data_IF_496913802481
#
_entry.id   IF_496913802481
#
_cell.length_a   1.000
_cell.length_b   1.000
_cell.length_c   1.000
_cell.angle_alpha   90.00
_cell.angle_beta   90.00
_cell.angle_gamma   90.00
#
_symmetry.space_group_name_H-M   'P 1'
#
loop_
_entity.id
_entity.type
_entity.pdbx_description
1 polymer ?
#
# COMPACT_ATOMS: atom_id res chain seq x y z
N UNK A 1 -4.29 1.59 0.48
CA UNK A 1 -3.02 1.85 -0.54
C UNK A 1 -3.03 3.13 -0.54
N UNK A 2 -2.06 3.89 -0.62
CA UNK A 2 -2.37 6.16 -0.70
C UNK A 2 -3.12 6.37 -1.69
N UNK A 3 -3.86 6.99 -1.41
CA UNK A 3 -4.54 7.50 -2.82
C UNK A 3 -3.42 8.73 -3.99
N UNK A 4 -2.53 9.32 -2.94
CA UNK A 4 -1.57 9.92 -3.37
C UNK A 4 -0.65 8.90 -4.43
N UNK A 5 -0.33 7.96 -4.29
CA UNK A 5 0.38 6.69 -5.28
C UNK A 5 -0.80 6.92 -6.65
N UNK A 6 -1.90 7.01 -6.22
CA UNK A 6 -2.65 6.60 -7.76
C UNK A 6 -2.91 7.66 -7.94
N UNK A 7 -2.73 8.90 -7.66
CA UNK A 7 -2.96 10.20 -8.47
C UNK A 7 -1.56 10.39 -8.58
N UNK A 8 -0.41 10.24 -8.21
CA UNK A 8 1.05 10.27 -8.86
C UNK A 8 1.09 9.19 -10.27
N UNK A 9 0.30 7.93 -10.13
CA UNK A 9 0.32 7.21 -11.51
C UNK A 9 -0.35 7.85 -12.70
N UNK A 10 -1.95 8.48 -12.29
CA UNK A 10 -2.69 9.59 -12.89
C UNK A 10 -1.93 10.64 -13.99
N UNK A 11 -1.42 11.49 -13.02
CA UNK A 11 -0.44 12.40 -13.55
C UNK A 11 0.79 11.98 -14.61
N UNK A 12 1.42 10.65 -13.90
CA UNK A 12 2.50 10.66 -14.96
C UNK A 12 2.33 10.08 -15.90
N UNK A 13 0.87 9.17 -16.51
CA UNK A 13 0.24 8.77 -17.75
C UNK A 13 -0.24 9.90 -18.71
N UNK A 14 -0.52 11.30 -17.73
CA UNK A 14 -0.89 12.04 -18.64
C UNK A 14 -0.08 13.12 -18.69
N UNK A 15 1.43 13.02 -18.48
CA UNK A 15 2.26 13.78 -18.33
C UNK A 15 2.81 12.82 -19.92
N UNK A 16 2.97 11.50 -20.21
CA UNK A 16 3.36 11.17 -20.78
C UNK A 16 2.62 11.10 -22.03
N UNK A 17 1.06 11.29 -22.32
CA UNK A 17 0.41 11.70 -23.37
C UNK A 17 0.83 12.54 -24.29
N UNK A 18 1.02 13.97 -23.48
CA UNK A 18 1.17 15.20 -23.57
C UNK A 18 2.59 15.30 -24.16
N UNK A 19 3.37 14.24 -23.83
CA UNK A 19 4.82 14.55 -24.47
C UNK A 19 4.98 13.66 -25.80
N UNK A 20 4.08 12.54 -25.69
CA UNK A 20 3.57 11.79 -26.61
C UNK A 20 3.36 12.30 -28.38
N UNK A 21 2.53 13.08 -27.69
CA UNK A 21 1.58 13.80 -28.43
C UNK A 21 2.53 15.16 -29.37
N UNK A 22 3.77 15.36 -28.60
CA UNK A 22 4.63 16.87 -28.94
C UNK A 22 6.10 15.85 -30.47
N UNK A 23 6.14 14.72 -30.57
CA UNK A 23 6.47 14.28 -31.64
C UNK A 23 7.12 14.83 -32.95
N UNK A 24 7.47 14.60 -33.53
CA UNK A 24 8.16 14.84 -34.75
C UNK A 24 9.03 14.07 -35.41
N UNK A 25 8.64 14.16 -37.13
CA UNK A 25 9.37 13.27 -37.97
C UNK A 25 10.27 14.18 -38.31
N UNK A 26 11.71 14.12 -38.28
CA UNK A 26 12.43 14.63 -39.20
C UNK A 26 13.34 14.18 -40.26
N UNK A 27 12.63 15.34 -41.19
CA UNK A 27 12.96 14.58 -42.77
C UNK A 27 13.96 14.71 -43.25
N UNK A 28 15.31 15.68 -42.91
CA UNK A 28 16.47 16.37 -42.65
C UNK A 28 17.56 15.07 -42.76
N UNK A 29 16.78 13.98 -42.07
CA UNK A 29 18.27 13.33 -41.48
C UNK A 29 18.37 12.00 -42.57
N UNK A 30 19.78 11.48 -42.36
CA UNK A 30 20.03 10.69 -43.26
C UNK A 30 19.61 9.13 -42.84
N UNK A 31 18.37 8.98 -42.23
CA UNK A 31 17.67 7.78 -41.98
C UNK A 31 16.15 8.14 -42.38
N UNK A 32 15.34 7.77 -43.08
CA UNK A 32 13.76 7.79 -43.25
C UNK A 32 12.85 7.83 -42.25
N UNK A 33 12.00 8.64 -41.71
CA UNK A 33 11.27 8.26 -40.85
C UNK A 33 12.05 8.22 -39.34
N UNK A 34 12.96 8.65 -38.81
CA UNK A 34 13.61 9.04 -37.32
C UNK A 34 12.26 9.66 -36.71
N UNK A 35 11.66 9.55 -35.78
CA UNK A 35 11.14 10.15 -34.89
C UNK A 35 11.53 10.96 -33.64
N UNK A 36 11.54 12.19 -33.32
CA UNK A 36 12.28 12.75 -32.09
C UNK A 36 11.54 13.63 -31.31
N UNK A 37 12.27 14.37 -29.99
CA UNK A 37 11.31 15.53 -29.28
C UNK A 37 12.01 16.65 -29.49
N UNK A 38 11.40 17.72 -29.73
CA UNK A 38 11.89 19.33 -29.73
C UNK A 38 12.61 19.21 -28.62
N UNK A 39 13.82 20.09 -28.16
CA UNK A 39 14.71 19.79 -27.52
C UNK A 39 14.22 20.13 -25.51
N UNK A 40 13.14 20.75 -25.83
CA UNK A 40 12.49 20.97 -24.36
C UNK A 40 12.01 20.00 -24.33
N UNK A 41 11.23 19.35 -24.67
CA UNK A 41 10.01 17.84 -25.04
C UNK A 41 11.80 17.05 -24.21
N UNK A 42 12.59 16.57 -24.91
CA UNK A 42 13.78 15.80 -24.39
C UNK A 42 14.27 16.09 -22.66
N UNK A 43 14.02 17.40 -22.62
CA UNK A 43 14.24 17.47 -21.05
C UNK A 43 13.18 16.70 -20.12
N UNK A 44 11.92 16.90 -20.57
CA UNK A 44 10.61 16.33 -19.74
C UNK A 44 10.49 15.39 -20.05
N UNK A 45 11.24 14.41 -20.78
CA UNK A 45 10.96 13.14 -21.00
C UNK A 45 11.93 12.28 -20.20
N UNK A 46 13.32 13.12 -20.58
CA UNK A 46 14.41 12.55 -19.46
C UNK A 46 13.53 12.50 -17.74
N UNK A 47 13.18 13.18 -17.53
CA UNK A 47 12.86 13.51 -16.44
C UNK A 47 11.52 12.83 -15.66
N UNK A 48 10.67 12.68 -16.47
CA UNK A 48 9.40 11.71 -16.73
C UNK A 48 9.49 10.11 -16.82
N UNK A 49 10.72 9.53 -17.47
CA UNK A 49 11.43 8.42 -16.72
C UNK A 49 12.00 7.99 -15.60
N UNK A 50 12.50 8.85 -14.84
CA UNK A 50 13.12 9.13 -13.57
C UNK A 50 11.69 9.03 -12.50
N UNK A 51 10.51 10.02 -12.69
CA UNK A 51 9.32 9.89 -12.22
C UNK A 51 8.97 8.63 -12.06
N UNK A 52 8.61 7.87 -13.41
CA UNK A 52 8.39 6.46 -13.62
C UNK A 52 8.70 5.28 -12.97
N UNK A 53 10.08 5.36 -13.18
CA UNK A 53 11.01 4.53 -12.17
C UNK A 53 10.74 4.82 -10.64
N UNK A 54 10.73 5.56 -10.18
CA UNK A 54 10.58 5.84 -9.02
C UNK A 54 9.04 5.48 -8.63
N UNK A 55 7.75 5.70 -9.11
CA UNK A 55 6.71 5.60 -8.57
C UNK A 55 6.48 3.85 -8.84
N UNK A 56 7.44 3.24 -10.40
CA UNK A 56 6.89 1.79 -10.53
C UNK A 56 7.96 1.01 -9.17
N UNK A 57 9.05 1.85 -9.07
CA UNK A 57 9.55 0.87 -7.46
C UNK A 57 8.57 1.39 -6.30
N UNK A 58 8.16 2.17 -6.11
CA UNK A 58 7.74 2.47 -4.60
C UNK A 58 6.34 1.87 -4.44
N UNK A 59 5.43 1.19 -5.87
CA UNK A 59 4.40 0.67 -5.59
C UNK A 59 4.03 -0.67 -6.23
N UNK A 60 5.45 -1.24 -6.91
CA UNK A 60 5.45 -2.56 -7.47
C UNK A 60 6.47 -3.51 -6.36
N UNK A 61 7.88 -2.82 -5.77
CA UNK A 61 9.02 -3.13 -5.75
C UNK A 61 10.04 -3.42 -7.22
N UNK A 62 11.22 -3.55 -6.57
CA UNK A 62 12.46 -3.91 -8.03
C UNK A 62 12.07 -5.08 -8.22
N UNK A 63 11.59 -6.15 -7.89
CA UNK A 63 11.29 -7.50 -8.06
C UNK A 63 10.26 -7.82 -8.95
N UNK A 64 9.05 -6.52 -9.21
CA UNK A 64 8.16 -6.43 -9.95
C UNK A 64 8.13 -7.33 -11.54
N UNK A 65 7.16 -7.38 -12.32
CA UNK A 65 7.43 -7.79 -13.38
C UNK A 65 7.11 -6.20 -14.34
N UNK A 66 6.27 -5.29 -13.61
CA UNK A 66 6.10 -4.13 -13.90
C UNK A 66 7.55 -3.26 -13.99
N UNK A 67 8.32 -3.28 -13.52
CA UNK A 67 9.60 -2.62 -13.08
C UNK A 67 10.51 -3.09 -13.72
N UNK A 68 10.75 -5.01 -13.93
CA UNK A 68 11.37 -5.20 -14.91
C UNK A 68 11.40 -5.07 -16.42
N UNK A 69 9.79 -5.19 -16.68
CA UNK A 69 9.68 -4.65 -17.97
C UNK A 69 9.58 -3.34 -18.11
N UNK A 70 9.83 -2.17 -17.40
CA UNK A 70 10.19 -0.85 -17.80
C UNK A 70 11.30 -0.45 -17.70
N UNK A 71 12.37 -1.41 -17.17
CA UNK A 71 14.27 -1.46 -17.11
C UNK A 71 14.36 -1.71 -18.31
N UNK A 72 13.63 -3.03 -19.11
CA UNK A 72 14.45 -3.91 -19.99
C UNK A 72 13.76 -2.90 -21.29
N UNK A 73 12.71 -2.17 -21.53
CA UNK A 73 12.05 -1.62 -22.59
C UNK A 73 12.92 -0.71 -22.67
N UNK A 74 13.69 0.69 -21.35
CA UNK A 74 14.78 1.81 -21.47
C UNK A 74 15.98 1.38 -21.82
N UNK A 75 16.28 -0.70 -22.02
CA UNK A 75 17.58 -0.88 -22.69
C UNK A 75 17.81 -0.95 -23.88
N UNK A 76 16.64 -1.23 -24.51
CA UNK A 76 16.73 -0.76 -26.29
C UNK A 76 17.25 0.13 -26.74
N UNK A 77 17.49 -0.20 -28.07
CA UNK A 77 17.96 0.69 -28.76
C UNK A 77 16.95 1.18 -29.85
N UNK A 78 15.79 2.17 -29.43
CA UNK A 78 14.92 2.60 -29.96
C UNK A 78 14.97 4.43 -29.87
N UNK A 79 14.01 4.90 -31.11
CA UNK A 79 13.99 6.10 -31.31
C UNK A 79 13.20 6.86 -29.87
N UNK A 80 13.28 7.98 -29.31
CA UNK A 80 13.21 8.36 -27.95
C UNK A 80 11.35 8.46 -28.14
N UNK A 81 10.70 9.08 -28.45
CA UNK A 81 8.92 8.90 -28.69
C UNK A 81 8.65 7.26 -29.31
N UNK A 82 9.52 6.63 -29.73
CA UNK A 82 9.00 5.07 -30.16
C UNK A 82 8.53 4.29 -28.60
N UNK A 83 10.01 4.77 -27.56
CA UNK A 83 10.39 4.50 -26.15
C UNK A 83 9.32 4.53 -25.28
N UNK A 84 9.25 5.98 -25.91
CA UNK A 84 7.72 6.32 -24.67
C UNK A 84 6.56 5.36 -25.09
N UNK A 85 5.95 5.51 -25.86
CA UNK A 85 4.82 5.09 -26.60
C UNK A 85 4.77 3.64 -25.85
N UNK A 86 6.14 2.63 -25.62
CA UNK A 86 6.07 1.46 -24.82
C UNK A 86 6.00 1.60 -23.81
N UNK A 87 6.73 2.33 -23.03
CA UNK A 87 6.86 2.24 -21.30
C UNK A 87 5.01 3.14 -20.82
N UNK A 88 4.16 3.87 -21.60
CA UNK A 88 3.12 4.11 -21.20
C UNK A 88 2.29 2.69 -21.10
N UNK A 89 2.09 1.54 -21.81
CA UNK A 89 1.15 0.48 -21.42
C UNK A 89 1.77 -0.20 -20.32
N UNK A 90 3.27 -0.14 -19.57
CA UNK A 90 3.59 -0.77 -18.67
C UNK A 90 3.55 -0.24 -17.63
N UNK A 91 3.17 1.32 -17.80
CA UNK A 91 2.60 2.02 -16.60
C UNK A 91 1.12 2.16 -16.26
N UNK A 92 0.78 1.97 -17.60
CA UNK A 92 -0.72 2.00 -17.32
C UNK A 92 -1.43 0.40 -16.84
N UNK A 93 -0.71 -0.91 -17.22
CA UNK A 93 -0.94 -2.09 -16.48
C UNK A 93 -0.24 -2.01 -14.96
N UNK A 94 0.76 -1.36 -14.32
CA UNK A 94 0.71 -1.42 -12.75
C UNK A 94 -0.21 -0.52 -12.37
N UNK A 95 -0.95 0.71 -12.93
CA UNK A 95 -1.65 1.45 -12.35
C UNK A 95 -2.89 0.65 -12.16
N UNK A 96 -3.18 0.26 -12.92
CA UNK A 96 -4.31 -1.07 -13.34
C UNK A 96 -4.57 -1.89 -11.67
N UNK A 97 -3.42 -2.66 -12.15
CA UNK A 97 -3.05 -3.69 -10.79
C UNK A 97 -3.04 -3.29 -9.75
N UNK A 98 -2.48 -2.13 -9.96
CA UNK A 98 -2.84 -1.26 -8.35
C UNK A 98 -4.02 -0.91 -7.81
N UNK A 99 -4.96 -0.14 -8.88
CA UNK A 99 -6.03 -0.09 -8.55
C UNK A 99 -7.39 -0.42 -8.06
N UNK A 100 -6.71 -1.84 -8.81
CA UNK A 100 -7.79 -3.35 -8.46
C UNK A 100 -6.87 -4.26 -7.43
N UNK A 101 -6.74 -3.69 -6.60
CA UNK A 101 -5.80 -4.38 -5.79
C UNK A 101 -5.22 -5.74 -5.89
N UNK A 102 -4.94 -5.70 -6.82
CA UNK A 102 -3.90 -6.81 -7.44
C UNK A 102 -2.00 -6.64 -7.64
N UNK A 103 -1.82 -5.75 -6.96
CA UNK A 103 0.12 -5.23 -6.09
C UNK A 103 -0.19 -5.65 -4.83
N UNK A 104 0.53 -6.85 -4.29
CA UNK A 104 0.92 -6.93 -3.03
C UNK A 104 1.88 -6.36 -2.98
N UNK A 105 2.63 -5.31 -1.95
CA UNK A 105 3.53 -5.01 -1.93
C UNK A 105 4.30 -5.49 -1.06
N UNK A 106 5.92 -5.75 -0.82
CA UNK A 106 6.95 -6.13 -0.06
C UNK A 106 6.68 -5.80 1.36
N UNK A 107 6.07 -4.57 1.42
CA UNK A 107 6.01 -4.10 2.96
C UNK A 107 4.72 -4.99 3.17
N UNK A 108 3.54 -5.08 2.41
CA UNK A 108 2.24 -5.91 2.74
C UNK A 108 2.82 -7.14 3.34
N UNK A 109 3.25 -8.07 2.44
CA UNK A 109 3.69 -9.13 2.90
C UNK A 109 4.51 -9.09 4.12
N UNK A 110 5.68 -8.73 4.14
CA UNK A 110 6.67 -8.72 5.42
C UNK A 110 5.26 -8.53 6.62
N UNK A 111 4.32 -7.14 6.34
CA UNK A 111 3.97 -6.76 7.47
C UNK A 111 3.02 -8.08 7.85
N UNK A 112 2.28 -8.90 6.75
CA UNK A 112 1.32 -10.18 7.61
C UNK A 112 2.38 -11.28 7.71
N UNK A 113 3.38 -11.45 7.57
CA UNK A 113 4.00 -12.25 7.87
C UNK A 113 4.50 -11.86 10.12
N UNK A 114 5.03 -10.49 9.67
CA UNK A 114 5.18 -10.19 11.52
C UNK A 114 4.02 -10.25 12.33
N UNK A 115 2.59 -9.61 11.65
CA UNK A 115 1.19 -10.05 12.58
C UNK A 115 0.93 -11.55 13.03
N UNK A 116 1.48 -12.29 11.59
CA UNK A 116 0.95 -13.84 12.19
C UNK A 116 2.21 -14.10 13.66
N UNK A 117 3.14 -13.95 13.08
CA UNK A 117 4.33 -13.84 14.05
C UNK A 117 3.96 -13.59 15.45
N UNK A 118 3.75 -12.50 15.45
CA UNK A 118 2.87 -11.72 16.73
C UNK A 118 1.80 -12.17 17.57
N UNK A 119 0.89 -12.64 16.38
CA UNK A 119 -0.45 -13.52 16.98
C UNK A 119 -0.39 -14.90 17.37
N UNK A 120 0.53 -15.75 16.72
CA UNK A 120 1.38 -17.06 17.35
C UNK A 120 1.91 -16.89 18.57
N UNK A 121 3.08 -16.14 18.84
CA UNK A 121 3.28 -15.74 20.47
C UNK A 121 2.23 -15.38 21.05
N UNK A 122 1.35 -14.65 21.15
CA UNK A 122 0.09 -14.44 21.49
C UNK A 122 -0.16 -15.43 21.84
N UNK A 123 -0.94 -16.56 21.36
CA UNK A 123 -1.22 -17.53 21.23
C UNK A 123 -0.44 -18.36 22.66
N UNK A 124 1.06 -18.59 22.53
CA UNK A 124 1.64 -19.23 22.96
C UNK A 124 2.00 -18.69 24.16
N UNK A 125 1.96 -17.50 24.50
CA UNK A 125 2.54 -16.88 25.88
C UNK A 125 0.70 -17.20 26.88
N UNK A 126 -0.37 -16.79 26.24
CA UNK A 126 -1.78 -17.17 26.51
C UNK A 126 -1.78 -18.83 27.27
N UNK A 127 -1.43 -19.90 26.35
CA UNK A 127 -1.49 -21.87 26.35
C UNK A 127 -0.55 -21.14 28.43
N UNK A 128 0.45 -20.66 27.77
CA UNK A 128 1.56 -20.55 29.54
C UNK A 128 1.27 -20.16 30.37
N UNK A 129 -0.37 -19.66 31.17
CA UNK A 129 -0.83 -18.14 31.66
C UNK A 129 -0.78 -16.91 31.21
N UNK A 130 0.29 -16.57 31.15
CA UNK A 130 0.35 -15.68 30.63
C UNK A 130 -0.08 -14.25 29.97
N UNK A 131 -1.45 -14.92 30.27
CA UNK A 131 -2.82 -13.94 29.95
C UNK A 131 -2.63 -12.26 29.35
N UNK A 132 -1.73 -11.62 30.43
CA UNK A 132 -1.97 -10.16 30.31
C UNK A 132 -0.69 -10.05 29.64
N UNK A 133 0.18 -10.01 28.86
CA UNK A 133 1.57 -10.73 28.36
C UNK A 133 0.90 -10.76 26.83
N UNK A 134 -0.04 -11.77 26.57
CA UNK A 134 -0.88 -11.92 25.41
C UNK A 134 -1.70 -11.50 24.86
N UNK A 135 -2.54 -10.39 25.75
CA UNK A 135 -3.18 -9.27 25.37
C UNK A 135 -2.62 -7.85 25.34
N UNK A 136 -1.34 -7.80 25.72
CA UNK A 136 -0.79 -6.40 25.29
C UNK A 136 -0.43 -6.93 23.61
N UNK A 137 0.30 -8.48 23.52
CA UNK A 137 0.35 -7.93 22.16
C UNK A 137 0.16 -8.60 21.21
N UNK A 138 -1.28 -9.15 21.17
CA UNK A 138 -2.47 -8.72 20.55
C UNK A 138 -2.83 -7.72 20.23
N UNK A 139 -3.09 -6.62 20.95
CA UNK A 139 -3.68 -5.32 20.92
C UNK A 139 -3.05 -4.56 20.69
N UNK A 140 -1.15 -4.76 20.16
CA UNK A 140 -0.44 -3.71 19.75
C UNK A 140 -0.83 -4.40 17.70
N UNK A 141 -0.80 -5.68 17.73
CA UNK A 141 -1.08 -5.95 16.32
C UNK A 141 -2.46 -5.56 15.63
N UNK A 142 -3.63 -5.59 16.74
CA UNK A 142 -5.09 -4.29 16.72
C UNK A 142 -4.31 -2.53 15.99
N UNK A 143 -3.94 -2.40 17.29
CA UNK A 143 -3.38 -0.69 16.72
C UNK A 143 -2.59 -1.07 15.77
N UNK A 144 -1.88 -1.28 15.30
CA UNK A 144 -1.08 -1.04 14.29
C UNK A 144 -1.80 -1.55 12.66
N UNK A 145 -2.49 -2.39 12.46
CA UNK A 145 -3.90 -3.07 11.35
C UNK A 145 -4.81 -2.05 11.46
N UNK A 146 -4.96 -0.98 12.48
CA UNK A 146 -5.90 -0.04 12.37
C UNK A 146 -5.30 1.31 11.73
N UNK A 147 -4.04 1.72 12.23
CA UNK A 147 -3.25 2.67 12.17
C UNK A 147 -2.82 2.22 10.49
N UNK A 148 -2.51 1.28 9.71
CA UNK A 148 -2.64 1.02 8.35
C UNK A 148 -3.55 1.44 7.73
N UNK A 149 -4.63 0.39 7.88
CA UNK A 149 -5.87 0.89 7.33
C UNK A 149 -6.87 2.34 7.24
N UNK A 150 -6.33 3.23 8.28
CA UNK A 150 -6.57 4.52 8.33
C UNK A 150 -5.55 4.88 7.04
N UNK A 151 -4.15 4.69 7.05
CA UNK A 151 -3.01 5.45 6.11
C UNK A 151 -3.22 4.64 4.63
N UNK A 152 -3.46 3.84 4.51
CA UNK A 152 -4.58 3.19 3.33
C UNK A 152 -5.99 4.07 2.69
N UNK A 153 -6.83 4.36 3.52
CA UNK A 153 -7.96 5.11 3.25
C UNK A 153 -7.83 6.65 3.42
N UNK A 154 -6.61 6.90 3.67
CA UNK A 154 -6.57 8.66 3.43
C UNK A 154 -6.70 8.98 5.01
N UNK A 155 -6.90 8.66 6.09
CA UNK A 155 -7.52 9.01 7.31
C UNK A 155 -6.29 9.50 7.86
N UNK A 156 -6.16 11.13 8.72
CA UNK A 156 -5.35 10.90 9.89
C UNK A 156 -4.88 10.43 10.66
N UNK A 157 -3.71 10.07 11.22
CA UNK A 157 -3.70 8.85 12.51
C UNK A 157 -2.39 9.44 13.58
N UNK A 158 -2.25 11.22 13.01
CA UNK A 158 -1.74 12.15 14.34
C UNK A 158 -2.44 12.23 15.68
N UNK A 159 -1.75 12.23 16.61
CA UNK A 159 -2.40 12.28 18.17
C UNK A 159 -3.75 11.75 18.18
N UNK A 160 -3.99 10.91 17.60
CA UNK A 160 -5.11 10.12 17.26
C UNK A 160 -5.16 8.58 18.28
N UNK A 161 -6.00 8.34 19.03
CA UNK A 161 -6.22 7.07 19.91
C UNK A 161 -7.18 6.07 19.15
N UNK A 162 -6.80 5.09 19.34
CA UNK A 162 -7.12 3.51 18.56
C UNK A 162 -9.32 3.47 18.35
N UNK A 163 -9.64 4.60 19.86
CA UNK A 163 -10.83 4.14 19.42
C UNK A 163 -11.19 5.35 18.67
N UNK A 164 -10.66 6.40 18.16
CA UNK A 164 -10.96 7.88 17.29
C UNK A 164 -10.71 7.66 16.26
N UNK A 165 -9.38 6.65 15.66
CA UNK A 165 -9.54 5.74 14.30
C UNK A 165 -10.46 4.92 14.39
N UNK A 166 -10.91 4.24 14.79
CA UNK A 166 -11.87 3.19 14.55
C UNK A 166 -12.96 3.66 14.22
N UNK A 167 -13.79 4.90 15.09
CA UNK A 167 -14.71 5.75 14.76
C UNK A 167 -14.54 6.89 13.54
N UNK A 168 -13.64 6.85 12.65
CA UNK A 168 -12.78 7.71 11.60
C UNK A 168 -13.16 6.67 10.55
N UNK A 169 -12.82 5.48 10.85
CA UNK A 169 -12.80 4.26 9.63
C UNK A 169 -14.33 3.71 9.69
N UNK A 170 -15.10 4.04 10.36
CA UNK A 170 -16.60 3.79 10.62
C UNK A 170 -17.53 4.93 9.71
N UNK A 171 -16.94 6.24 9.79
CA UNK A 171 -17.46 7.27 9.55
C UNK A 171 -17.14 7.01 7.85
N UNK A 172 -16.02 6.82 7.66
CA UNK A 172 -15.85 6.42 6.28
C UNK A 172 -16.06 5.40 5.41
N UNK A 173 -16.87 4.65 6.18
CA UNK A 173 -17.91 3.46 5.34
C UNK A 173 -16.77 2.31 5.16
N UNK A 174 -15.67 2.24 5.60
CA UNK A 174 -14.61 1.45 5.61
C UNK A 174 -15.83 -0.30 6.03
N UNK A 175 -15.92 -0.10 7.33
CA UNK A 175 -16.59 -0.86 7.31
C UNK A 175 -17.89 -0.73 8.47
N UNK A 176 -18.85 -1.79 9.11
CA UNK A 176 -20.22 -1.29 9.20
C UNK A 176 -20.27 -0.91 10.62
N UNK A 177 -21.21 -0.62 11.06
CA UNK A 177 -20.97 -0.70 12.83
C UNK A 177 -21.13 -1.67 13.67
N UNK A 178 -21.64 -2.66 13.31
CA UNK A 178 -21.43 -3.75 13.95
C UNK A 178 -19.73 -4.05 14.01
N UNK A 179 -18.85 -3.92 12.99
CA UNK A 179 -17.38 -3.44 13.19
C UNK A 179 -16.64 -3.40 14.00
N UNK A 180 -17.59 -1.87 13.81
CA UNK A 180 -16.85 -0.92 14.89
C UNK A 180 -17.51 -1.29 16.44
N UNK A 181 -17.99 -1.85 16.92
CA UNK A 181 -18.29 -1.73 18.14
C UNK A 181 -17.51 -3.45 18.78
N UNK A 182 -17.20 -4.45 17.80
CA UNK A 182 -16.81 -5.33 18.00
C UNK A 182 -15.12 -4.88 18.22
N UNK A 183 -14.38 -4.09 17.54
CA UNK A 183 -13.18 -3.48 17.54
C UNK A 183 -13.05 -2.52 18.86
N UNK A 184 -14.34 -1.85 19.45
CA UNK A 184 -14.19 -1.11 20.58
C UNK A 184 -13.75 -2.33 21.69
N UNK A 185 -14.78 -3.46 21.75
CA UNK A 185 -14.37 -4.13 22.68
C UNK A 185 -13.32 -4.68 22.92
N UNK A 186 -12.31 -4.97 21.71
CA UNK A 186 -10.78 -5.56 21.42
C UNK A 186 -9.98 -4.31 22.11
N UNK A 187 -10.37 -3.21 21.73
CA UNK A 187 -9.54 -1.64 22.04
C UNK A 187 -9.87 -2.01 24.00
N UNK A 188 -11.22 -2.20 24.04
CA UNK A 188 -10.91 -2.45 25.64
C UNK A 188 -10.34 -2.94 26.43
N UNK A 189 -10.35 -4.17 25.70
CA UNK A 189 -9.14 -5.61 26.60
C UNK A 189 -7.86 -4.87 26.25
N UNK A 190 -7.41 -4.32 25.40
CA UNK A 190 -5.81 -3.45 25.21
C UNK A 190 -5.91 -2.58 26.16
N UNK A 191 -6.90 -1.45 26.28
CA UNK A 191 -6.25 -0.32 27.64
C UNK A 191 -6.03 -1.39 28.37
N UNK A 192 -7.29 -2.15 29.52
CA UNK A 192 -6.92 -2.88 30.79
C UNK A 192 -5.75 -3.64 30.75
N UNK A 193 -4.93 -4.27 29.59
CA UNK A 193 -3.91 -4.72 29.79
C UNK A 193 -2.40 -3.95 29.60
N UNK A 194 -3.10 -2.55 29.31
CA UNK A 194 -1.81 -1.30 28.89
C UNK A 194 -1.56 -0.96 30.45
N UNK A 195 -3.02 -1.20 31.12
CA UNK A 195 -3.05 -0.02 31.96
C UNK A 195 -3.01 -0.57 33.79
N UNK A 196 -2.62 -2.12 33.19
CA UNK A 196 -2.74 -3.37 34.30
C UNK A 196 -3.72 -3.59 35.16
N UNK A 197 -4.84 -3.07 34.69
CA UNK A 197 -6.48 -3.53 34.93
C UNK A 197 -6.88 -5.05 34.58
N UNK A 198 -5.86 -6.41 35.17
CA UNK A 198 -6.13 -7.32 34.51
C UNK A 198 -7.00 -8.25 34.90
N UNK A 199 -7.94 -7.50 36.11
CA UNK A 199 -8.88 -8.05 36.28
C UNK A 199 -10.24 -7.98 35.60
N UNK A 200 -10.38 -6.96 34.64
CA UNK A 200 -11.29 -6.87 33.81
C UNK A 200 -11.70 -7.64 32.60
N UNK A 201 -10.47 -8.39 32.60
CA UNK A 201 -10.91 -9.63 30.91
C UNK A 201 -10.40 -11.32 31.89
N UNK A 202 -11.11 -11.95 31.22
CA UNK A 202 -10.16 -13.42 31.20
C UNK A 202 -9.30 -13.89 30.56
N UNK A 203 -8.76 -15.17 30.54
CA UNK A 203 -8.25 -15.86 29.27
C UNK A 203 -9.29 -16.22 28.19
N UNK A 204 -10.60 -16.38 28.44
CA UNK A 204 -11.27 -16.52 27.38
C UNK A 204 -11.89 -15.69 26.37
N UNK A 205 -11.44 -14.23 27.37
CA UNK A 205 -12.02 -12.90 26.21
C UNK A 205 -10.45 -12.63 25.17
N UNK A 206 -9.19 -13.32 25.88
CA UNK A 206 -7.69 -13.10 25.29
C UNK A 206 -8.02 -13.71 24.09
N UNK A 207 -8.28 -15.04 24.18
CA UNK A 207 -8.02 -16.09 22.92
C UNK A 207 -9.24 -15.38 22.34
N UNK A 208 -10.90 -14.60 22.43
CA UNK A 208 -11.36 -14.45 21.66
C UNK A 208 -10.66 -13.00 20.67
N UNK A 209 -10.22 -12.65 21.83
CA UNK A 209 -9.68 -11.60 20.98
C UNK A 209 -8.25 -11.53 19.94
N UNK A 210 -7.62 -12.61 20.41
CA UNK A 210 -6.84 -13.17 19.00
C UNK A 210 -7.26 -13.19 17.98
N UNK A 211 -8.49 -14.46 18.04
CA UNK A 211 -9.75 -14.92 16.99
C UNK A 211 -9.89 -14.02 16.42
N UNK A 212 -10.50 -13.14 16.65
CA UNK A 212 -10.97 -11.84 15.98
C UNK A 212 -10.03 -11.13 15.64
N UNK A 213 -8.77 -10.62 15.96
CA UNK A 213 -7.86 -9.86 15.16
C UNK A 213 -7.69 -10.56 14.51
N UNK A 214 -7.41 -12.12 13.90
CA UNK A 214 -7.02 -13.05 13.14
C UNK A 214 -8.03 -12.84 11.70
N UNK A 215 -9.37 -12.74 12.16
CA UNK A 215 -10.02 -12.47 11.23
C UNK A 215 -10.63 -11.59 10.40
N UNK A 216 -9.98 -10.04 11.77
CA UNK A 216 -10.15 -8.78 11.03
C UNK A 216 -8.93 -8.57 9.71
N UNK A 217 -7.94 -8.94 10.24
CA UNK A 217 -6.66 -8.92 9.79
C UNK A 217 -6.83 -9.47 8.01
N UNK A 218 -7.44 -10.93 8.54
CA UNK A 218 -7.92 -11.57 6.70
C UNK A 218 -9.23 -10.97 6.10
N UNK A 219 -9.73 -10.13 6.66
CA UNK A 219 -10.76 -9.50 6.17
C UNK A 219 -10.94 -8.15 5.47
N UNK A 220 -9.34 -7.05 6.10
CA UNK A 220 -9.38 -6.22 6.51
C UNK A 220 -7.79 -5.56 6.15
N UNK A 221 -7.05 -6.11 5.97
CA UNK A 221 -5.16 -6.43 5.59
C UNK A 221 -5.54 -6.26 3.93
N UNK A 222 -4.55 -5.49 3.41
CA UNK A 222 -4.72 -5.32 1.95
C UNK A 222 -4.01 -6.58 1.66
#
# INVERSE_FOLDING_TARGET
MSQKILNRFEELIKEANEISNNSFVDTNIRFPNFEDFPPNYQALYSEWIIKAQNILLLACGDNSIHFAAFKRQLSGSSDTPKRLRQLIPILNAAYDDLKNGFLITFKQIVQAEVFDSELEQAKSLLESGYKNAAAVIAGVVLETAIKELCLNNGIDIERKKLTQLNDDLAKAGVYNKLQQKQITALADIRNNAAHGNYDEFTNVDVDRMISDIERFLLTYSP
#
